data_IF_577829902385
#
_entry.id   IF_577829902385
#
_cell.length_a   1.000
_cell.length_b   1.000
_cell.length_c   1.000
_cell.angle_alpha   90.00
_cell.angle_beta   90.00
_cell.angle_gamma   90.00
#
_symmetry.space_group_name_H-M   'P 1'
#
loop_
_entity.id
_entity.type
_entity.pdbx_description
1 polymer ?
#
# COMPACT_ATOMS: atom_id res chain seq x y z
N UNK A 1 23.23 6.65 -15.60
CA UNK A 1 23.44 5.41 -15.30
C UNK A 1 22.07 4.22 -15.06
N UNK A 2 21.24 4.72 -14.91
CA UNK A 2 19.80 4.04 -14.50
C UNK A 2 18.86 4.14 -15.62
N UNK A 3 19.01 5.55 -16.23
CA UNK A 3 18.38 5.54 -17.10
C UNK A 3 19.21 4.78 -18.37
N UNK A 4 20.77 4.74 -18.55
CA UNK A 4 21.25 3.98 -19.51
C UNK A 4 20.90 2.38 -19.37
N UNK A 5 21.16 1.91 -18.21
CA UNK A 5 20.55 0.43 -18.13
C UNK A 5 19.47 0.56 -18.13
N UNK A 6 18.16 0.91 -17.83
CA UNK A 6 17.10 0.52 -18.35
C UNK A 6 16.97 1.14 -19.75
N UNK A 7 17.46 1.47 -20.38
CA UNK A 7 17.60 1.72 -22.01
C UNK A 7 18.04 0.81 -22.34
N UNK A 8 19.09 -0.19 -21.80
CA UNK A 8 19.89 -0.75 -22.55
C UNK A 8 18.95 -2.50 -22.08
N UNK A 9 18.03 -2.27 -21.59
CA UNK A 9 16.76 -3.75 -21.32
C UNK A 9 15.87 -3.17 -22.37
N UNK A 10 15.97 -2.52 -23.28
CA UNK A 10 14.88 -1.78 -23.73
C UNK A 10 13.43 -1.83 -23.11
N UNK A 11 13.73 -0.94 -21.74
CA UNK A 11 12.71 -0.86 -20.92
C UNK A 11 12.52 0.64 -21.49
N UNK A 12 11.43 0.96 -22.21
CA UNK A 12 11.07 2.53 -22.16
C UNK A 12 10.05 3.06 -21.14
N UNK A 13 10.86 3.05 -20.18
CA UNK A 13 10.56 3.87 -19.02
C UNK A 13 10.93 5.34 -19.81
N UNK A 14 9.81 6.24 -19.77
CA UNK A 14 9.89 7.63 -19.70
C UNK A 14 10.57 8.35 -18.24
N UNK A 15 11.68 9.23 -18.68
CA UNK A 15 12.61 9.87 -18.04
C UNK A 15 11.48 10.53 -16.41
N UNK A 16 10.38 10.98 -17.85
CA UNK A 16 9.00 11.86 -16.93
C UNK A 16 8.69 10.41 -15.44
N UNK A 17 8.29 10.15 -16.21
CA UNK A 17 7.57 8.40 -15.15
C UNK A 17 8.79 8.11 -14.12
N UNK A 18 10.11 8.33 -14.62
CA UNK A 18 10.85 7.84 -13.41
C UNK A 18 10.80 9.22 -12.38
N UNK A 19 11.30 10.16 -12.92
CA UNK A 19 11.25 11.71 -12.30
C UNK A 19 10.22 12.10 -11.43
N UNK A 20 8.78 11.09 -11.45
CA UNK A 20 7.37 11.29 -11.05
C UNK A 20 7.42 10.41 -10.25
N UNK A 21 8.22 8.89 -9.88
CA UNK A 21 8.24 8.07 -8.97
C UNK A 21 9.00 8.75 -7.88
N UNK A 22 10.48 8.98 -8.65
CA UNK A 22 11.25 9.43 -7.67
C UNK A 22 10.99 10.86 -6.38
N UNK A 23 10.11 12.03 -7.33
CA UNK A 23 9.48 13.02 -6.55
C UNK A 23 9.14 13.03 -5.22
N UNK A 24 8.68 11.70 -4.99
CA UNK A 24 8.01 11.43 -3.40
C UNK A 24 8.50 10.76 -2.75
N UNK A 25 9.78 10.42 -2.92
CA UNK A 25 10.81 9.60 -2.38
C UNK A 25 11.98 10.56 -1.69
N UNK A 26 12.74 10.41 -0.49
CA UNK A 26 13.26 10.82 0.27
C UNK A 26 14.87 11.64 -1.09
N UNK A 27 14.72 12.84 -0.53
CA UNK A 27 16.14 13.64 -1.30
C UNK A 27 17.23 13.30 -0.38
N UNK A 28 17.27 12.82 0.59
CA UNK A 28 18.54 12.54 1.95
C UNK A 28 18.92 10.86 1.08
N UNK A 29 20.13 11.47 0.52
CA UNK A 29 20.31 9.90 -0.24
C UNK A 29 20.45 8.47 0.67
N UNK A 30 21.08 8.77 1.79
CA UNK A 30 20.83 7.60 2.97
C UNK A 30 19.23 6.95 3.01
N UNK A 31 18.39 7.90 3.28
CA UNK A 31 17.35 7.77 3.64
C UNK A 31 16.30 6.80 2.22
N UNK A 32 16.76 7.57 1.22
CA UNK A 32 16.33 6.95 -0.27
C UNK A 32 16.83 5.50 -0.43
N UNK A 33 18.16 5.10 -0.15
CA UNK A 33 19.10 3.95 0.15
C UNK A 33 17.69 3.31 0.88
N UNK A 34 17.42 3.58 2.31
CA UNK A 34 16.72 3.04 2.98
C UNK A 34 15.02 2.59 2.84
N UNK A 35 14.51 3.46 2.13
CA UNK A 35 13.85 3.44 1.36
C UNK A 35 13.36 2.02 0.28
N UNK A 36 14.19 2.18 -0.96
CA UNK A 36 14.13 1.30 -1.82
C UNK A 36 15.12 -0.35 -1.03
N UNK A 37 15.64 -0.33 0.02
CA UNK A 37 15.70 -1.98 0.65
C UNK A 37 14.52 -2.45 1.09
N UNK A 38 13.88 -1.49 1.70
CA UNK A 38 12.63 -1.68 2.14
C UNK A 38 11.17 -2.04 0.83
N UNK A 39 11.23 -1.45 0.07
CA UNK A 39 10.66 -2.15 -1.40
C UNK A 39 11.21 -3.72 -1.63
N UNK A 40 12.59 -3.48 -1.72
CA UNK A 40 13.13 -5.03 -2.21
C UNK A 40 12.67 -5.92 -1.62
N UNK A 41 12.44 -5.60 0.23
CA UNK A 41 12.49 -6.45 1.54
C UNK A 41 10.89 -7.22 1.32
N UNK A 42 9.98 -6.45 0.72
CA UNK A 42 8.90 -6.49 0.57
C UNK A 42 8.21 -7.37 -0.21
N UNK A 43 9.34 -7.47 -1.39
CA UNK A 43 8.72 -9.25 -1.93
C UNK A 43 9.51 -10.25 -2.21
N UNK A 44 10.67 -10.30 -0.52
CA UNK A 44 11.03 -11.40 -0.10
C UNK A 44 10.22 -11.99 0.97
N UNK A 45 9.68 -13.07 1.11
CA UNK A 45 8.60 -13.47 2.51
C UNK A 45 9.23 -13.72 3.46
N UNK A 46 10.85 -13.84 4.02
CA UNK A 46 11.36 -14.07 5.02
C UNK A 46 11.49 -12.63 5.85
N UNK A 47 11.57 -11.15 5.12
CA UNK A 47 12.04 -10.15 5.74
C UNK A 47 11.10 -8.95 5.59
N UNK A 48 9.96 -9.43 6.31
CA UNK A 48 8.93 -8.24 6.47
C UNK A 48 9.03 -7.69 7.47
N UNK A 49 9.65 -8.18 9.03
CA UNK A 49 9.98 -7.38 10.01
C UNK A 49 11.36 -6.50 9.57
N UNK A 50 12.35 -6.79 8.64
CA UNK A 50 13.49 -6.30 8.49
C UNK A 50 12.58 -5.03 7.50
N UNK A 51 11.79 -5.22 6.94
CA UNK A 51 10.97 -3.77 6.04
C UNK A 51 10.40 -2.86 6.84
N UNK A 52 10.06 -2.96 8.09
CA UNK A 52 9.56 -2.30 9.61
C UNK A 52 10.95 -1.31 9.53
N UNK A 53 11.73 -2.14 10.25
CA UNK A 53 13.16 -1.90 10.27
C UNK A 53 13.67 -0.75 9.54
N UNK A 54 14.03 -0.62 8.34
CA UNK A 54 14.64 -0.13 7.55
C UNK A 54 13.08 1.38 6.85
N UNK A 55 12.22 0.81 7.21
CA UNK A 55 11.55 1.95 6.65
C UNK A 55 11.64 3.15 8.34
N UNK A 56 11.73 3.18 9.11
CA UNK A 56 12.18 3.41 10.32
C UNK A 56 13.20 3.95 10.67
N UNK A 57 14.19 3.32 9.50
CA UNK A 57 15.63 4.08 9.42
C UNK A 57 15.19 4.91 8.44
N UNK A 58 14.41 5.14 7.51
CA UNK A 58 14.44 5.79 6.45
C UNK A 58 13.87 7.18 7.35
N UNK A 59 12.95 7.32 7.97
CA UNK A 59 11.94 8.12 8.77
C UNK A 59 12.76 8.71 9.68
N UNK A 60 13.61 8.60 10.45
CA UNK A 60 14.53 9.08 11.26
C UNK A 60 15.61 9.83 10.25
N UNK A 61 15.76 9.62 9.00
CA UNK A 61 16.63 11.03 8.22
C UNK A 61 15.88 11.57 7.51
N UNK A 62 14.36 11.65 6.98
CA UNK A 62 13.44 11.80 6.71
C UNK A 62 12.50 12.24 7.15
N UNK A 63 11.87 12.64 8.26
CA UNK A 63 10.85 12.44 9.35
C UNK A 63 9.98 13.08 8.70
N UNK A 64 9.71 14.35 7.57
CA UNK A 64 8.71 14.82 7.15
C UNK A 64 8.86 14.47 5.90
N UNK A 65 8.75 13.34 4.99
CA UNK A 65 8.80 12.82 4.01
C UNK A 65 7.37 11.68 3.56
N UNK A 66 6.86 12.57 2.45
CA UNK A 66 5.19 12.41 2.99
C UNK A 66 5.15 10.70 2.22
N UNK A 67 5.88 10.51 1.41
CA UNK A 67 5.58 8.91 1.13
C UNK A 67 6.33 7.98 2.23
N UNK A 68 7.54 7.99 2.57
CA UNK A 68 7.78 7.55 3.95
C UNK A 68 6.53 7.34 5.18
N UNK A 69 6.36 9.01 5.62
CA UNK A 69 4.84 8.23 6.48
C UNK A 69 3.86 7.36 6.07
N UNK A 70 3.79 8.10 5.07
CA UNK A 70 2.06 6.89 4.23
C UNK A 70 2.87 5.68 4.14
N UNK A 71 3.99 5.40 3.65
CA UNK A 71 3.63 3.75 3.74
C UNK A 71 4.36 3.34 5.02
N UNK A 72 4.60 3.64 5.85
CA UNK A 72 5.02 2.78 7.41
C UNK A 72 3.45 2.57 7.86
N UNK A 73 3.10 3.86 7.87
CA UNK A 73 1.43 3.56 8.38
C UNK A 73 0.80 2.37 7.66
N UNK A 74 1.05 2.32 6.20
CA UNK A 74 -0.21 1.05 5.93
C UNK A 74 0.94 -0.50 5.64
N UNK A 75 2.13 -0.17 5.77
CA UNK A 75 2.64 -1.49 6.54
C UNK A 75 2.77 -2.27 7.31
N UNK A 76 2.51 -1.20 8.50
CA UNK A 76 1.96 -1.24 9.67
C UNK A 76 0.80 -1.55 10.29
N UNK A 77 -0.21 -1.31 9.22
CA UNK A 77 -1.66 -1.92 9.27
C UNK A 77 -1.73 -3.18 8.80
N UNK A 78 -1.15 -3.37 7.81
CA UNK A 78 -1.16 -4.76 7.27
C UNK A 78 -0.59 -5.67 7.87
N UNK A 79 0.73 -5.57 8.22
CA UNK A 79 1.52 -6.68 9.32
C UNK A 79 0.50 -7.15 10.33
N UNK A 80 0.02 -5.89 11.10
CA UNK A 80 -0.99 -6.14 12.31
C UNK A 80 -2.45 -6.87 12.01
N UNK A 81 -2.80 -6.47 10.70
CA UNK A 81 -4.19 -7.67 10.58
C UNK A 81 -3.42 -9.05 9.87
N UNK A 82 -2.61 -9.25 9.63
CA UNK A 82 -1.93 -10.28 8.92
C UNK A 82 -1.57 -11.19 10.32
N UNK A 83 -1.00 -10.61 11.85
CA UNK A 83 -0.85 -11.23 12.48
C UNK A 83 -2.55 -11.80 13.31
N UNK A 84 -2.59 -13.29 12.73
CA UNK A 84 -3.75 -14.14 13.52
C UNK A 84 -3.66 -14.46 14.82
N UNK A 85 -2.48 -14.36 15.71
CA UNK A 85 -2.39 -14.39 17.08
C UNK A 85 -2.68 -13.67 18.26
N UNK A 86 -3.16 -12.17 17.54
CA UNK A 86 -3.87 -11.09 18.48
C UNK A 86 -4.64 -10.26 17.69
N UNK A 87 -5.66 -9.80 18.66
CA UNK A 87 -6.75 -8.97 18.74
C UNK A 87 -6.43 -7.47 18.02
N UNK A 88 -6.50 -7.15 16.48
CA UNK A 88 -6.01 -6.09 15.99
C UNK A 88 -6.22 -5.18 16.64
N UNK A 89 -7.24 -4.86 17.22
CA UNK A 89 -8.02 -3.40 17.47
C UNK A 89 -6.81 -2.42 18.32
N UNK A 90 -6.48 -2.65 19.64
CA UNK A 90 -5.33 -2.19 20.35
C UNK A 90 -4.47 -1.39 19.05
N UNK A 91 -3.54 -2.58 18.68
CA UNK A 91 -2.86 -1.99 18.03
C UNK A 91 -3.08 -1.06 16.77
N UNK A 92 -4.37 -1.45 15.81
CA UNK A 92 -4.92 -0.53 14.64
C UNK A 92 -5.05 0.98 15.43
N UNK A 93 -5.61 0.82 16.68
CA UNK A 93 -6.50 2.22 17.38
C UNK A 93 -4.83 2.97 17.32
N UNK A 94 -3.99 2.63 18.00
CA UNK A 94 -2.32 3.05 18.45
C UNK A 94 -2.28 3.79 17.17
N UNK A 95 -1.85 2.77 15.92
CA UNK A 95 -1.69 3.43 14.51
C UNK A 95 -2.51 4.21 13.83
N UNK A 96 -3.92 3.96 14.50
CA UNK A 96 -4.61 5.77 14.00
C UNK A 96 -4.41 6.55 14.50
N UNK A 97 -4.33 6.53 16.03
CA UNK A 97 -4.19 7.89 16.93
C UNK A 97 -2.47 8.34 16.49
N UNK A 98 -1.73 7.97 16.01
CA UNK A 98 -0.58 8.06 15.24
C UNK A 98 -0.37 8.95 14.14
N UNK A 99 -1.00 8.09 13.43
CA UNK A 99 -1.14 8.75 11.56
C UNK A 99 -2.06 10.03 11.83
N UNK A 100 -3.32 10.07 12.59
CA UNK A 100 -4.01 11.40 12.68
C UNK A 100 -2.83 12.53 13.17
N UNK A 101 -2.16 12.49 13.97
CA UNK A 101 -1.47 13.56 14.30
C UNK A 101 -0.64 14.03 13.09
N UNK A 102 -0.08 12.93 12.19
CA UNK A 102 0.94 13.74 10.67
C UNK A 102 -0.19 14.24 9.41
N UNK A 103 -1.28 13.46 9.65
CA UNK A 103 -2.41 14.28 8.74
C UNK A 103 -1.79 15.65 8.28
N UNK A 104 -1.89 16.52 9.37
CA UNK A 104 -1.53 18.05 9.15
C UNK A 104 -0.47 18.27 8.06
N UNK A 105 0.64 17.66 8.09
CA UNK A 105 1.66 17.45 7.80
C UNK A 105 1.53 17.14 6.08
N UNK A 106 0.94 15.67 5.82
CA UNK A 106 0.15 14.84 4.91
C UNK A 106 -0.73 15.65 3.64
N UNK A 107 -1.61 16.71 4.04
CA UNK A 107 -2.39 17.65 3.55
C UNK A 107 -1.17 19.16 3.29
N UNK A 108 -0.97 19.45 3.79
CA UNK A 108 0.24 20.81 3.55
C UNK A 108 1.43 20.12 2.72
N UNK A 109 1.26 20.42 1.31
CA UNK A 109 2.35 19.82 0.42
C UNK A 109 1.82 19.43 -0.96
N UNK A 110 2.39 18.86 -1.92
CA UNK A 110 2.74 17.97 -2.98
C UNK A 110 2.02 16.88 -1.87
N UNK A 111 1.13 16.37 -1.96
CA UNK A 111 0.74 15.30 -1.56
C UNK A 111 0.60 13.89 -2.73
N UNK A 112 1.80 13.20 -2.04
CA UNK A 112 2.29 11.65 -2.92
C UNK A 112 0.42 10.71 -2.67
N UNK A 113 0.56 10.12 -4.31
CA UNK A 113 -1.06 8.99 -4.32
C UNK A 113 -0.53 7.81 -3.37
N UNK A 114 0.80 7.65 -2.41
CA UNK A 114 0.71 7.06 -1.44
C UNK A 114 0.23 7.17 0.18
N UNK A 115 0.25 8.96 0.12
CA UNK A 115 -0.50 9.75 1.12
C UNK A 115 -1.94 9.26 0.73
N UNK A 116 -2.44 9.74 -0.34
CA UNK A 116 -4.01 9.00 -0.38
C UNK A 116 -4.60 7.44 -0.24
N UNK A 117 -3.84 6.58 -0.39
CA UNK A 117 -3.91 5.43 0.27
C UNK A 117 -3.81 5.24 1.24
N UNK A 118 -3.08 6.13 2.39
CA UNK A 118 -2.90 5.89 3.68
C UNK A 118 -3.69 6.16 4.44
N UNK A 119 -4.64 7.92 4.08
CA UNK A 119 -5.80 8.46 4.39
C UNK A 119 -6.69 7.52 3.97
N UNK A 120 -6.94 7.03 3.06
CA UNK A 120 -8.47 6.19 2.34
C UNK A 120 -8.27 4.80 3.53
N UNK A 121 -7.16 4.63 3.98
CA UNK A 121 -6.97 3.32 4.79
C UNK A 121 -7.24 3.40 6.14
N UNK A 122 -7.12 4.76 6.96
CA UNK A 122 -7.00 5.46 7.85
C UNK A 122 -8.87 5.10 8.10
N UNK A 123 -9.18 6.08 6.95
CA UNK A 123 -10.91 6.33 7.10
C UNK A 123 -11.33 5.05 7.46
N UNK A 124 -10.89 3.53 5.99
CA UNK A 124 -11.95 2.82 6.03
C UNK A 124 -11.89 2.03 7.83
N UNK A 125 -10.46 1.88 8.06
CA UNK A 125 -10.17 1.48 9.38
C UNK A 125 -11.12 2.06 10.50
N UNK A 126 -12.06 3.28 10.33
CA UNK A 126 -12.78 3.92 11.29
C UNK A 126 -14.32 3.53 10.90
N UNK A 127 -14.54 2.57 9.71
CA UNK A 127 -15.88 2.87 9.22
C UNK A 127 -16.51 4.02 8.48
N UNK A 128 -15.24 5.08 8.15
CA UNK A 128 -16.19 6.01 7.32
C UNK A 128 -15.79 5.83 5.71
N UNK A 129 -16.57 4.46 4.66
CA UNK A 129 -16.04 4.02 3.31
C UNK A 129 -16.51 5.71 2.54
N UNK A 130 -17.05 6.68 3.01
CA UNK A 130 -17.20 7.71 2.18
C UNK A 130 -16.44 9.10 2.15
N UNK A 131 -15.71 9.38 3.32
CA UNK A 131 -14.05 9.88 3.24
C UNK A 131 -13.42 8.91 2.39
N UNK A 132 -13.15 7.67 2.99
CA UNK A 132 -12.30 6.98 2.37
C UNK A 132 -12.43 7.08 0.30
N UNK A 133 -13.73 7.36 0.13
CA UNK A 133 -13.89 7.24 -1.58
C UNK A 133 -13.36 8.33 -2.04
N UNK A 134 -13.00 9.50 -1.29
CA UNK A 134 -12.98 10.59 -2.04
C UNK A 134 -11.25 10.40 -1.89
N UNK A 135 -10.39 9.97 -1.21
CA UNK A 135 -9.00 9.74 -0.63
C UNK A 135 -8.45 9.00 -2.51
N UNK A 136 -9.21 8.06 -2.06
CA UNK A 136 -9.00 6.82 -3.63
C UNK A 136 -9.32 7.48 -5.14
N UNK A 137 -10.49 8.27 -5.01
CA UNK A 137 -10.44 8.97 -6.34
C UNK A 137 -9.34 10.46 -6.48
N UNK A 138 -8.81 10.67 -5.73
CA UNK A 138 -7.40 11.39 -5.67
C UNK A 138 -6.25 10.42 -6.49
N UNK A 139 -6.36 9.24 -6.87
CA UNK A 139 -5.45 8.71 -7.38
C UNK A 139 -5.72 8.41 -8.51
N UNK A 140 -4.75 8.98 -9.64
CA UNK A 140 -4.95 8.45 -11.13
C UNK A 140 -4.75 6.92 -11.37
N UNK A 141 -5.41 6.36 -12.51
CA UNK A 141 -5.95 5.54 -12.72
C UNK A 141 -4.34 4.66 -12.98
N UNK A 142 -3.35 5.21 -13.40
CA UNK A 142 -2.12 5.13 -13.81
C UNK A 142 -1.48 4.99 -12.82
N UNK A 143 -1.63 5.42 -11.66
CA UNK A 143 -0.72 5.05 -10.42
C UNK A 143 -1.37 4.15 -9.40
N UNK A 144 -2.38 3.48 -9.87
CA UNK A 144 -3.11 2.75 -8.78
C UNK A 144 -1.87 1.54 -8.31
N UNK A 145 -2.03 0.99 -7.56
CA UNK A 145 -1.00 -0.01 -6.69
C UNK A 145 -1.67 -1.47 -6.16
N UNK A 146 -1.01 -2.50 -5.64
CA UNK A 146 -2.26 -3.31 -5.09
C UNK A 146 -2.56 -2.79 -3.88
N UNK A 147 -2.33 -2.02 -3.37
CA UNK A 147 -2.97 -1.35 -2.14
C UNK A 147 -4.19 -0.37 -2.10
N UNK A 148 -4.05 0.18 -3.70
CA UNK A 148 -5.07 0.70 -4.05
C UNK A 148 -6.53 0.41 -4.27
N UNK A 149 -6.19 -1.35 -5.33
CA UNK A 149 -7.13 -1.62 -6.01
C UNK A 149 -7.85 -3.05 -4.67
N UNK A 150 -6.80 -3.40 -3.42
CA UNK A 150 -7.27 -3.51 -2.35
C UNK A 150 -8.58 -3.15 -1.46
N UNK A 151 -8.22 -1.66 -1.48
CA UNK A 151 -8.69 -0.83 -0.46
C UNK A 151 -10.11 0.10 -1.32
N UNK A 152 -9.74 -0.33 -2.56
CA UNK A 152 -11.07 0.12 -3.38
C UNK A 152 -12.15 -1.36 -3.37
N UNK A 153 -11.19 -2.51 -3.18
CA UNK A 153 -12.26 -3.74 -3.07
C UNK A 153 -12.80 -3.74 -1.67
N UNK A 154 -12.58 -3.11 -0.35
CA UNK A 154 -12.82 -2.90 0.76
C UNK A 154 -14.16 -1.99 0.95
N UNK A 155 -13.67 -0.56 0.02
CA UNK A 155 -14.72 0.17 -0.23
C UNK A 155 -16.29 -0.10 -1.18
N UNK A 156 -15.85 -0.91 -1.82
CA UNK A 156 -16.89 -1.80 -2.51
C UNK A 156 -18.03 -2.71 -2.19
N UNK A 157 -17.19 -3.40 -1.43
CA UNK A 157 -17.85 -4.56 0.08
C UNK A 157 -18.60 -3.52 0.90
N UNK A 158 -18.32 -2.27 1.74
CA UNK A 158 -18.80 -1.33 2.60
C UNK A 158 -20.37 -0.94 2.25
N UNK A 159 -20.15 -0.48 0.73
CA UNK A 159 -21.48 -0.18 0.19
C UNK A 159 -22.21 -1.72 -0.07
N UNK A 160 -22.00 -2.75 0.10
CA UNK A 160 -22.77 -4.05 -0.62
C UNK A 160 -22.57 -4.01 -1.74
N UNK A 161 -21.35 -3.82 -2.66
CA UNK A 161 -21.61 -4.60 -4.00
C UNK A 161 -19.72 -5.34 -3.97
N UNK A 162 -20.34 -6.61 -3.58
CA UNK A 162 -19.27 -7.91 -3.92
C UNK A 162 -19.24 -7.87 -5.31
N UNK A 163 -19.33 -7.55 -6.61
CA UNK A 163 -19.01 -8.31 -7.45
C UNK A 163 -18.26 -7.48 -7.70
N UNK A 164 -18.16 -5.72 -7.75
CA UNK A 164 -17.23 -4.66 -8.03
C UNK A 164 -15.74 -5.27 -7.25
N UNK A 165 -16.40 -5.78 -6.10
CA UNK A 165 -15.08 -5.96 -4.83
C UNK A 165 -13.88 -6.83 -5.40
N UNK A 166 -14.76 -7.90 -6.09
CA UNK A 166 -14.27 -9.39 -6.77
C UNK A 166 -13.04 -8.68 -7.97
N UNK A 167 -14.02 -8.08 -9.09
CA UNK A 167 -13.27 -7.48 -10.17
C UNK A 167 -11.49 -6.88 -9.37
N UNK A 168 -12.04 -5.88 -8.38
CA UNK A 168 -10.88 -5.31 -7.81
C UNK A 168 -9.85 -6.09 -7.45
N UNK A 169 -10.29 -7.12 -6.47
CA UNK A 169 -9.17 -8.12 -5.68
C UNK A 169 -8.15 -8.68 -7.04
N UNK A 170 -9.15 -8.99 -8.57
CA UNK A 170 -8.50 -9.66 -9.33
C UNK A 170 -7.47 -8.72 -9.66
N UNK A 171 -8.00 -7.34 -9.81
CA UNK A 171 -7.12 -6.19 -10.46
C UNK A 171 -5.82 -6.63 -9.58
N UNK A 172 -6.15 -6.46 -7.78
CA UNK A 172 -4.76 -6.72 -7.37
C UNK A 172 -3.63 -7.80 -7.38
N UNK A 173 -4.73 -8.85 -7.71
CA UNK A 173 -3.81 -10.27 -7.93
C UNK A 173 -2.81 -10.16 -9.45
N UNK A 174 -3.56 -9.23 -10.39
CA UNK A 174 -2.36 -9.18 -11.32
C UNK A 174 -1.55 -8.15 -11.21
N UNK A 175 -1.74 -7.14 -10.66
CA UNK A 175 -0.73 -6.57 -9.88
C UNK A 175 0.38 -6.79 -9.03
N UNK A 176 0.06 -7.35 -8.63
CA UNK A 176 1.02 -8.03 -7.44
C UNK A 176 1.93 -9.43 -8.11
N UNK A 177 1.48 -9.86 -9.16
CA UNK A 177 1.46 -11.30 -9.79
C UNK A 177 2.04 -12.57 -8.78
N UNK A 178 1.05 -12.31 -7.49
CA UNK A 178 0.93 -13.32 -6.69
C UNK A 178 0.15 -13.51 -5.83
N UNK A 179 -1.16 -14.64 -5.61
CA UNK A 179 -2.32 -15.14 -5.14
C UNK A 179 -2.45 -14.64 -3.33
N UNK A 180 -0.83 -14.49 -3.16
CA UNK A 180 -1.09 -14.09 -1.63
C UNK A 180 -1.32 -12.84 -1.25
N UNK A 181 -1.48 -12.06 -1.99
CA UNK A 181 -2.26 -10.85 -1.95
C UNK A 181 -3.97 -11.00 -1.33
N UNK A 182 -4.35 -12.12 -1.43
CA UNK A 182 -5.16 -12.17 -1.24
C UNK A 182 -5.33 -12.45 0.51
N UNK A 183 -4.54 -12.97 1.02
CA UNK A 183 -4.16 -13.01 1.90
C UNK A 183 -4.84 -11.56 2.97
N UNK A 184 -3.66 -10.80 2.78
CA UNK A 184 -3.96 -9.09 2.64
C UNK A 184 -5.82 -8.86 2.74
N UNK A 185 -6.07 -9.02 1.93
CA UNK A 185 -7.13 -8.70 1.21
C UNK A 185 -8.63 -9.45 2.16
N UNK A 186 -8.38 -10.66 3.01
CA UNK A 186 -9.10 -11.63 3.63
C UNK A 186 -9.05 -10.71 4.95
N UNK A 187 -7.91 -10.01 5.10
CA UNK A 187 -7.87 -9.75 7.03
C UNK A 187 -7.75 -8.19 6.96
N UNK A 188 -7.92 -7.47 6.31
CA UNK A 188 -7.81 -6.25 6.46
C UNK A 188 -9.18 -5.43 6.77
N UNK A 189 -9.25 -5.18 7.52
CA UNK A 189 -10.39 -3.98 8.35
C UNK A 189 -11.48 -5.04 8.68
N UNK A 190 -12.30 -5.85 7.67
CA UNK A 190 -12.91 -6.92 8.16
C UNK A 190 -12.98 -7.96 7.28
N UNK A 191 -13.32 -9.51 7.65
CA UNK A 191 -13.40 -10.75 6.67
C UNK A 191 -14.13 -10.45 5.67
N UNK A 192 -13.28 -10.91 4.37
CA UNK A 192 -13.72 -11.09 3.54
C UNK A 192 -13.91 -12.20 2.77
N UNK A 193 -14.68 -13.13 2.34
CA UNK A 193 -14.80 -14.60 1.91
C UNK A 193 -14.06 -14.36 0.11
N UNK A 194 -13.13 -14.59 -0.38
CA UNK A 194 -12.20 -15.04 -1.28
C UNK A 194 -12.10 -16.58 -1.62
N UNK A 195 -12.69 -17.71 -1.12
CA UNK A 195 -12.56 -18.75 -0.97
C UNK A 195 -12.81 -19.19 -2.63
N UNK A 196 -14.13 -18.39 -2.82
CA UNK A 196 -14.57 -18.71 -4.68
C UNK A 196 -13.30 -18.51 -5.32
N UNK A 197 -12.80 -17.06 -5.27
CA UNK A 197 -11.91 -16.94 -5.85
C UNK A 197 -10.79 -17.96 -6.42
N UNK A 198 -9.61 -17.89 -4.88
CA UNK A 198 -8.57 -19.17 -4.46
C UNK A 198 -9.02 -20.13 -5.15
N UNK A 199 -10.22 -20.33 -5.31
CA UNK A 199 -10.81 -22.16 -5.91
C UNK A 199 -10.27 -21.53 -7.78
N UNK A 200 -11.01 -20.95 -8.17
CA UNK A 200 -11.12 -20.36 -9.62
C UNK A 200 -9.35 -20.85 -10.05
N UNK A 201 -8.65 -19.88 -8.84
CA UNK A 201 -7.07 -19.65 -9.22
C UNK A 201 -6.34 -20.90 -9.26
N UNK A 202 -6.91 -21.85 -8.23
CA UNK A 202 -5.93 -23.24 -8.15
C UNK A 202 -6.38 -23.66 -9.72
N UNK A 203 -7.48 -24.04 -9.95
CA UNK A 203 -8.02 -24.71 -11.11
C UNK A 203 -7.23 -24.35 -12.14
N UNK A 204 -6.76 -22.51 -12.45
CA UNK A 204 -6.30 -22.81 -13.88
C UNK A 204 -4.42 -22.97 -14.04
N UNK A 205 -3.74 -23.77 -12.53
CA UNK A 205 -2.62 -23.83 -12.62
C UNK A 205 -2.89 -25.38 -13.19
N UNK A 206 -3.65 -26.13 -13.32
CA UNK A 206 -3.69 -27.66 -13.86
C UNK A 206 -4.26 -27.76 -14.80
#
# INVERSE_FOLDING_TARGET
MLSDILTSFNVEVSKAQINELLSSMPEQPQALVYTLKTLAALHAPRDQLKSIDLMRKALELAPDNHYLLSTNYIYSMVVTYLNKDKEPQQTVDRLNQEFEKIIPVLIKGNRSDKANEALAMNALSKDRPIEALKYLKAIPNSHETVITYILKAKLSESFGNPATAEEYYYQAIHESETPRVLEIAESLFFYSDLSKMKSKMKAQIH
#
